data_IF_874453406735
#
_entry.id   IF_874453406735
#
_cell.length_a   1.000
_cell.length_b   1.000
_cell.length_c   1.000
_cell.angle_alpha   90.00
_cell.angle_beta   90.00
_cell.angle_gamma   90.00
#
_symmetry.space_group_name_H-M   'P 1'
#
loop_
_entity.id
_entity.type
_entity.pdbx_description
1 polymer ?
#
# COMPACT_ATOMS: atom_id res chain seq x y z
N UNK A 1 46.47 36.12 37.28
CA UNK A 1 46.06 35.32 37.07
C UNK A 1 44.98 35.47 36.04
N UNK A 2 44.88 35.73 34.54
CA UNK A 2 43.47 35.75 33.88
C UNK A 2 42.71 34.43 34.02
N UNK A 3 41.08 34.84 34.79
CA UNK A 3 40.71 33.59 34.35
C UNK A 3 39.55 34.06 33.18
N UNK A 4 40.57 33.43 32.50
CA UNK A 4 39.61 33.34 30.82
C UNK A 4 37.85 32.66 31.31
N UNK A 5 37.08 33.24 30.87
CA UNK A 5 35.55 33.23 30.97
C UNK A 5 35.31 32.39 30.13
N UNK A 6 35.01 30.89 30.78
CA UNK A 6 34.18 29.77 29.65
C UNK A 6 33.17 29.82 29.27
N UNK A 7 32.12 30.86 29.73
CA UNK A 7 30.87 31.12 28.91
C UNK A 7 31.15 31.79 27.07
N UNK A 8 32.18 32.21 27.45
CA UNK A 8 33.21 33.01 26.01
C UNK A 8 33.07 31.85 25.22
N UNK A 9 33.75 30.94 25.07
CA UNK A 9 34.11 29.73 24.69
C UNK A 9 33.00 28.62 24.10
N UNK A 10 32.06 28.20 24.80
CA UNK A 10 30.61 27.77 24.95
C UNK A 10 30.15 28.17 23.73
N UNK A 11 29.85 29.66 23.43
CA UNK A 11 28.98 30.68 22.50
C UNK A 11 29.45 30.93 21.52
N UNK A 12 30.83 30.75 21.23
CA UNK A 12 31.56 30.82 20.08
C UNK A 12 31.51 29.40 19.05
N UNK A 13 31.55 28.33 20.19
CA UNK A 13 31.39 26.77 19.60
C UNK A 13 30.06 26.23 18.80
N UNK A 14 28.84 27.02 19.68
CA UNK A 14 27.77 26.69 19.11
C UNK A 14 27.35 27.68 17.95
N UNK A 15 27.77 28.74 17.58
CA UNK A 15 27.73 29.27 16.50
C UNK A 15 28.27 28.75 15.14
N UNK A 16 29.70 28.48 15.38
CA UNK A 16 30.10 27.65 14.28
C UNK A 16 29.43 26.37 14.59
N UNK A 17 29.01 25.44 15.18
CA UNK A 17 28.09 24.22 14.55
C UNK A 17 26.88 24.87 13.14
N UNK A 18 26.07 25.84 13.94
CA UNK A 18 24.83 26.38 13.19
C UNK A 18 25.37 26.43 12.18
N UNK A 19 26.60 27.32 11.74
CA UNK A 19 26.90 27.98 10.59
C UNK A 19 27.45 26.61 9.69
N UNK A 20 27.89 25.81 10.21
CA UNK A 20 28.59 24.18 9.32
C UNK A 20 27.26 23.36 8.79
N UNK A 21 26.44 23.37 10.19
CA UNK A 21 24.91 22.40 9.50
C UNK A 21 24.39 23.62 8.50
N UNK A 22 24.28 25.00 8.39
CA UNK A 22 23.73 26.06 7.51
C UNK A 22 23.88 25.69 5.44
N UNK A 23 25.36 25.00 5.98
CA UNK A 23 26.35 24.94 4.57
C UNK A 23 25.63 23.59 3.75
N UNK A 24 25.97 22.68 4.67
CA UNK A 24 25.49 21.70 4.34
C UNK A 24 24.13 21.33 3.53
N UNK A 25 23.21 21.72 4.32
CA UNK A 25 21.55 22.05 3.55
C UNK A 25 21.41 22.61 2.14
N UNK A 26 22.24 23.78 2.15
CA UNK A 26 23.13 24.73 0.70
C UNK A 26 23.77 23.45 -0.60
N UNK A 27 24.54 22.95 -0.12
CA UNK A 27 25.20 22.25 -1.06
C UNK A 27 24.98 20.93 -1.45
N UNK A 28 23.35 20.24 -1.16
CA UNK A 28 22.91 18.92 -1.77
C UNK A 28 21.78 19.24 -2.96
N UNK A 29 21.67 20.84 -3.10
CA UNK A 29 20.57 21.24 -4.39
C UNK A 29 20.88 21.24 -5.68
N UNK A 30 22.52 21.00 -5.72
CA UNK A 30 22.99 21.32 -7.37
C UNK A 30 23.81 20.27 -7.81
N UNK A 31 23.08 18.67 -8.13
CA UNK A 31 23.32 18.25 -9.40
C UNK A 31 22.22 17.49 -9.43
N UNK A 32 21.91 17.69 -10.33
CA UNK A 32 21.37 16.66 -11.78
C UNK A 32 20.77 17.27 -13.22
N UNK A 33 21.69 17.84 -13.58
CA UNK A 33 21.10 18.16 -15.49
C UNK A 33 22.43 16.73 -16.07
N UNK A 34 20.95 16.02 -16.34
CA UNK A 34 22.04 14.70 -17.26
C UNK A 34 20.88 14.45 -18.34
N UNK A 35 21.79 14.92 -19.52
CA UNK A 35 21.03 14.77 -20.85
C UNK A 35 20.53 13.41 -21.02
N UNK A 36 19.13 13.69 -21.03
CA UNK A 36 18.30 13.09 -22.05
C UNK A 36 18.10 12.62 -23.11
N UNK A 37 18.81 11.47 -23.65
CA UNK A 37 18.21 10.58 -25.04
C UNK A 37 16.39 10.58 -25.15
N UNK A 38 15.81 11.44 -26.52
CA UNK A 38 14.77 11.08 -26.61
C UNK A 38 14.57 9.60 -26.73
N UNK A 39 14.01 8.94 -26.05
CA UNK A 39 13.41 7.64 -26.32
C UNK A 39 11.85 7.96 -26.79
N UNK A 40 11.65 7.42 -27.99
CA UNK A 40 10.53 7.87 -28.79
C UNK A 40 8.89 7.15 -28.00
N UNK A 41 8.39 8.43 -27.32
CA UNK A 41 7.48 8.03 -26.36
C UNK A 41 6.14 7.88 -26.97
N UNK A 42 5.85 8.11 -28.50
CA UNK A 42 4.72 8.19 -29.54
C UNK A 42 3.92 6.21 -29.52
N UNK A 43 4.67 5.02 -29.27
CA UNK A 43 4.10 4.64 -29.14
C UNK A 43 3.31 3.54 -28.41
N UNK A 44 2.58 4.17 -26.89
CA UNK A 44 2.10 3.74 -25.86
C UNK A 44 1.01 4.16 -25.68
N UNK A 45 1.00 5.23 -26.82
CA UNK A 45 -0.78 5.45 -27.02
C UNK A 45 -1.86 4.66 -28.03
N UNK A 46 -1.24 3.80 -28.64
CA UNK A 46 -1.98 3.18 -29.63
C UNK A 46 -3.11 2.25 -29.10
N UNK A 47 -3.17 1.66 -27.95
CA UNK A 47 -3.54 0.52 -27.72
C UNK A 47 -4.82 1.39 -26.78
N UNK A 48 -5.24 2.42 -26.72
CA UNK A 48 -6.22 2.64 -25.71
C UNK A 48 -6.94 3.48 -26.40
N UNK A 49 -7.74 2.99 -27.13
CA UNK A 49 -9.25 3.26 -28.06
C UNK A 49 -10.18 2.13 -28.12
N UNK A 50 -11.52 2.09 -26.94
CA UNK A 50 -12.38 0.85 -27.29
C UNK A 50 -13.24 1.40 -28.38
N UNK A 51 -13.40 0.50 -29.91
CA UNK A 51 -14.02 0.57 -30.48
C UNK A 51 -15.43 1.16 -30.71
N UNK A 52 -15.80 1.98 -30.73
CA UNK A 52 -17.24 2.96 -30.58
C UNK A 52 -17.69 2.53 -31.81
N UNK A 53 -18.76 2.36 -32.17
CA UNK A 53 -19.69 2.48 -33.25
C UNK A 53 -19.51 3.53 -33.74
N UNK A 54 -19.41 3.36 -35.39
CA UNK A 54 -19.48 5.00 -36.32
C UNK A 54 -21.00 5.59 -36.37
N UNK A 55 -21.32 6.83 -35.56
CA UNK A 55 -23.14 7.66 -35.75
C UNK A 55 -22.30 8.73 -36.47
N UNK A 56 -22.91 9.16 -37.30
CA UNK A 56 -23.00 10.31 -38.40
C UNK A 56 -22.70 11.72 -38.04
N UNK A 57 -21.65 11.96 -38.87
CA UNK A 57 -21.25 13.53 -38.92
C UNK A 57 -22.89 14.08 -38.69
N UNK A 58 -22.62 15.13 -37.81
CA UNK A 58 -23.06 16.44 -38.34
C UNK A 58 -22.75 17.48 -37.95
N UNK A 59 -21.98 18.98 -38.33
CA UNK A 59 -21.14 19.92 -38.09
C UNK A 59 -21.69 20.84 -37.09
N UNK A 60 -21.08 21.32 -36.34
CA UNK A 60 -21.22 22.63 -35.19
C UNK A 60 -20.19 23.93 -35.39
N UNK A 61 -19.92 24.68 -36.47
CA UNK A 61 -19.12 25.90 -36.25
C UNK A 61 -18.35 26.74 -34.98
N UNK A 62 -17.82 26.55 -34.41
CA UNK A 62 -17.02 28.08 -33.88
C UNK A 62 -17.48 28.67 -32.70
N UNK A 63 -16.90 28.46 -31.58
CA UNK A 63 -16.48 30.01 -31.13
C UNK A 63 -15.73 29.88 -30.33
N UNK A 64 -14.13 30.94 -30.78
CA UNK A 64 -13.40 31.71 -30.16
C UNK A 64 -13.86 32.55 -28.73
N UNK A 65 -13.38 32.19 -27.82
CA UNK A 65 -12.55 33.14 -26.34
C UNK A 65 -11.45 32.24 -25.64
N UNK A 66 -10.61 33.03 -25.19
CA UNK A 66 -10.13 34.66 -25.22
C UNK A 66 -9.37 34.91 -23.97
N UNK A 67 -8.47 34.90 -23.54
CA UNK A 67 -7.86 35.35 -22.26
C UNK A 67 -8.46 34.90 -21.18
N UNK A 68 -7.52 34.92 -20.09
CA UNK A 68 -6.22 34.94 -19.57
C UNK A 68 -5.23 34.95 -18.70
N UNK A 69 -3.66 34.69 -19.18
CA UNK A 69 -3.33 34.87 -17.41
C UNK A 69 -3.29 35.77 -16.51
N UNK A 70 -2.90 35.17 -15.46
CA UNK A 70 -2.59 35.73 -14.42
C UNK A 70 -1.97 35.07 -13.37
N UNK A 71 -0.50 35.65 -13.37
CA UNK A 71 0.56 35.37 -12.48
C UNK A 71 0.23 35.80 -11.46
N UNK A 72 0.64 35.25 -10.15
CA UNK A 72 0.63 35.90 -9.06
C UNK A 72 1.27 35.29 -7.73
N UNK A 73 2.42 35.61 -7.66
CA UNK A 73 3.16 35.63 -6.74
C UNK A 73 2.82 36.01 -4.85
N UNK A 74 3.33 35.04 -4.14
CA UNK A 74 3.50 35.59 -2.83
C UNK A 74 4.86 34.39 -1.60
N UNK A 75 5.67 34.50 -2.27
CA UNK A 75 6.61 35.45 -1.12
C UNK A 75 5.75 35.07 0.43
N UNK A 76 6.75 34.17 0.74
CA UNK A 76 7.37 34.23 2.18
C UNK A 76 6.33 34.87 3.41
N UNK A 77 6.52 33.63 4.25
CA UNK A 77 6.20 34.13 6.02
C UNK A 77 6.73 33.55 6.59
N UNK A 78 8.03 33.01 6.74
CA UNK A 78 9.15 32.55 7.79
C UNK A 78 9.06 32.68 9.12
N UNK A 79 8.52 32.18 9.39
CA UNK A 79 8.17 32.35 11.58
C UNK A 79 8.37 31.32 12.40
N UNK A 80 9.66 31.51 12.43
CA UNK A 80 10.32 30.51 13.59
C UNK A 80 9.85 30.87 15.13
N UNK A 81 9.03 30.00 16.06
CA UNK A 81 8.32 30.27 17.72
C UNK A 81 9.95 29.22 18.31
N UNK A 82 11.01 29.66 18.28
CA UNK A 82 12.00 29.70 19.50
C UNK A 82 12.40 30.20 20.23
N UNK A 83 11.94 30.59 21.52
CA UNK A 83 12.47 30.93 23.11
C UNK A 83 11.37 31.04 23.65
N UNK A 84 11.27 30.12 25.00
CA UNK A 84 12.72 30.58 26.00
C UNK A 84 12.26 29.41 27.38
N UNK A 85 13.25 28.94 27.87
CA UNK A 85 13.04 29.18 29.51
C UNK A 85 12.13 28.60 30.67
N UNK A 86 12.10 27.96 31.27
CA UNK A 86 13.78 27.82 32.17
C UNK A 86 12.71 26.31 33.31
N UNK A 87 13.21 25.63 34.30
CA UNK A 87 14.63 25.21 34.62
C UNK A 87 14.88 24.68 36.16
N UNK A 88 15.50 23.68 36.07
CA UNK A 88 15.27 23.06 37.44
C UNK A 88 16.77 22.29 37.56
N UNK A 89 17.83 22.61 38.43
CA UNK A 89 19.24 22.14 38.46
C UNK A 89 19.05 22.28 40.00
N UNK A 90 19.37 20.62 40.01
CA UNK A 90 20.57 20.48 41.99
C UNK A 90 20.05 18.97 42.54
N UNK A 91 20.87 18.16 42.45
CA UNK A 91 21.68 17.67 42.57
C UNK A 91 21.46 17.43 44.19
N UNK A 92 22.08 16.08 44.73
CA UNK A 92 23.16 15.36 45.10
C UNK A 92 23.40 13.92 45.08
N UNK A 93 23.89 12.95 46.04
CA UNK A 93 24.95 12.06 44.97
C UNK A 93 24.79 10.67 45.51
N UNK A 94 25.47 9.73 44.74
CA UNK A 94 25.40 8.31 45.41
C UNK A 94 26.68 7.13 44.50
N UNK A 95 27.35 7.09 45.34
CA UNK A 95 28.46 5.84 45.26
C UNK A 95 28.81 4.86 44.41
N UNK A 96 30.00 4.93 43.64
CA UNK A 96 30.55 3.67 42.66
C UNK A 96 30.29 2.31 44.01
N UNK A 97 30.53 1.20 43.44
CA UNK A 97 30.84 0.42 43.65
C UNK A 97 31.43 -0.61 42.61
N UNK A 98 32.61 -0.81 42.39
CA UNK A 98 32.98 -2.09 41.31
C UNK A 98 33.33 -3.48 42.50
N UNK A 99 32.92 -4.43 41.50
CA UNK A 99 33.47 -5.64 41.34
C UNK A 99 33.61 -6.53 40.40
N UNK A 100 34.57 -6.76 39.43
CA UNK A 100 35.78 -7.70 39.29
C UNK A 100 34.56 -9.00 39.32
N UNK A 101 34.91 -9.90 37.92
CA UNK A 101 35.61 -11.31 37.73
C UNK A 101 35.55 -11.84 36.49
N UNK A 102 36.26 -12.34 35.74
CA UNK A 102 37.12 -12.03 34.46
C UNK A 102 36.95 -13.19 33.76
N UNK A 103 37.87 -12.96 33.30
CA UNK A 103 38.42 -13.43 31.32
C UNK A 103 38.26 -14.87 31.70
N UNK A 104 37.54 -15.19 30.52
CA UNK A 104 37.92 -17.07 30.22
C UNK A 104 38.12 -16.96 28.88
N UNK A 105 39.25 -17.19 28.59
CA UNK A 105 39.40 -17.47 26.73
C UNK A 105 39.61 -19.44 26.68
N UNK A 106 39.12 -19.64 26.07
CA UNK A 106 39.41 -21.04 25.49
C UNK A 106 39.11 -21.47 23.97
N UNK A 107 40.12 -20.89 23.31
CA UNK A 107 40.18 -21.61 22.17
C UNK A 107 39.91 -23.85 21.66
N UNK A 108 39.28 -24.25 21.06
CA UNK A 108 39.09 -25.32 20.18
C UNK A 108 38.96 -24.83 19.02
N UNK A 109 39.77 -25.11 18.11
CA UNK A 109 40.07 -25.45 16.13
C UNK A 109 39.54 -27.21 16.42
N UNK A 110 38.65 -27.41 15.63
CA UNK A 110 38.11 -28.65 14.78
C UNK A 110 38.03 -28.33 13.55
N UNK A 111 39.00 -28.31 12.54
CA UNK A 111 39.17 -29.00 11.30
C UNK A 111 38.39 -30.67 11.39
N UNK A 112 37.92 -30.72 10.19
CA UNK A 112 37.84 -31.99 9.51
C UNK A 112 37.13 -31.75 8.19
N UNK A 113 38.11 -31.55 7.07
CA UNK A 113 38.49 -32.76 6.20
C UNK A 113 37.86 -34.11 6.00
N UNK A 114 38.02 -34.02 4.75
CA UNK A 114 37.70 -35.30 3.84
C UNK A 114 36.85 -36.17 3.91
N UNK A 115 35.31 -36.48 3.32
CA UNK A 115 35.08 -37.33 2.45
C UNK A 115 34.71 -36.97 1.28
N UNK A 116 35.63 -37.10 0.27
CA UNK A 116 35.01 -37.33 -1.62
C UNK A 116 33.90 -38.70 -1.76
N UNK A 117 33.05 -38.68 -1.87
CA UNK A 117 32.14 -40.13 -2.33
C UNK A 117 31.82 -39.58 -3.90
N UNK A 118 32.76 -39.81 -4.58
CA UNK A 118 31.96 -40.61 -6.18
C UNK A 118 30.49 -40.60 -6.12
N UNK A 119 30.16 -39.40 -7.25
CA UNK A 119 29.15 -40.42 -8.24
C UNK A 119 29.57 -41.21 -9.26
N UNK A 120 28.96 -42.37 -9.48
CA UNK A 120 28.28 -42.03 -10.70
C UNK A 120 27.08 -42.98 -10.48
N UNK A 121 25.62 -42.38 -10.69
CA UNK A 121 24.57 -42.89 -11.62
C UNK A 121 23.78 -41.92 -12.23
N UNK A 122 24.09 -41.53 -13.71
CA UNK A 122 23.67 -40.58 -14.72
C UNK A 122 22.19 -42.04 -14.59
N UNK A 123 21.39 -41.72 -14.01
CA UNK A 123 19.96 -41.96 -13.80
C UNK A 123 19.08 -40.82 -15.19
N UNK A 124 19.47 -41.67 -16.32
CA UNK A 124 18.56 -41.12 -17.50
C UNK A 124 16.92 -41.28 -17.27
N UNK A 125 16.41 -40.61 -16.38
CA UNK A 125 15.21 -40.71 -16.13
C UNK A 125 14.70 -39.89 -17.41
N UNK A 126 14.36 -40.96 -18.39
CA UNK A 126 12.79 -40.19 -19.26
C UNK A 126 12.29 -38.94 -19.52
N UNK A 127 13.30 -38.31 -20.40
CA UNK A 127 12.27 -37.37 -20.61
C UNK A 127 10.73 -37.78 -21.24
N UNK A 128 10.27 -36.68 -20.00
CA UNK A 128 8.62 -37.20 -20.35
C UNK A 128 8.50 -35.80 -21.58
N UNK A 129 8.52 -36.02 -22.99
CA UNK A 129 8.18 -35.42 -23.64
C UNK A 129 6.56 -35.44 -23.78
N UNK A 130 6.20 -35.62 -22.75
CA UNK A 130 4.65 -35.09 -22.86
C UNK A 130 4.40 -33.35 -22.81
N UNK A 131 4.31 -33.07 -24.32
CA UNK A 131 4.02 -31.84 -24.74
C UNK A 131 2.90 -31.45 -23.50
N UNK A 132 3.03 -30.95 -23.44
CA UNK A 132 2.39 -29.91 -22.37
C UNK A 132 0.86 -29.33 -23.00
N UNK A 133 -0.26 -30.19 -22.49
CA UNK A 133 -1.87 -30.09 -23.14
C UNK A 133 -1.88 -28.44 -23.41
N UNK A 134 -1.98 -28.15 -24.27
CA UNK A 134 -2.08 -26.42 -24.30
C UNK A 134 -3.19 -26.21 -23.83
N UNK A 135 -4.01 -25.05 -22.95
CA UNK A 135 -4.95 -24.66 -22.63
C UNK A 135 -5.75 -23.22 -23.27
N UNK A 136 -6.94 -22.99 -23.85
CA UNK A 136 -7.32 -22.30 -24.54
C UNK A 136 -8.38 -21.11 -23.35
N UNK A 137 -8.50 -20.53 -24.72
CA UNK A 137 -9.40 -19.16 -23.64
C UNK A 137 -10.70 -19.61 -22.57
N UNK A 138 -10.61 -19.10 -21.38
CA UNK A 138 -11.41 -19.08 -20.56
C UNK A 138 -10.69 -20.00 -18.96
N UNK A 139 -9.87 -20.87 -19.62
CA UNK A 139 -9.14 -21.70 -18.61
C UNK A 139 -8.27 -21.39 -17.48
N UNK A 140 -8.47 -21.63 -16.29
CA UNK A 140 -7.89 -21.34 -14.95
C UNK A 140 -7.08 -22.44 -14.75
N UNK A 141 -5.38 -21.45 -14.93
CA UNK A 141 -4.38 -22.56 -14.79
C UNK A 141 -3.20 -22.67 -13.56
N UNK A 142 -3.78 -22.02 -12.61
CA UNK A 142 -3.30 -22.58 -11.24
C UNK A 142 -3.43 -21.04 -10.55
N UNK A 143 -2.87 -21.02 -8.99
CA UNK A 143 -2.56 -19.74 -8.43
C UNK A 143 -1.28 -18.85 -8.18
N UNK A 144 -1.44 -17.81 -8.34
CA UNK A 144 0.62 -17.30 -8.09
C UNK A 144 0.17 -16.65 -7.33
N UNK A 145 0.94 -15.77 -6.71
CA UNK A 145 1.18 -15.05 -5.14
C UNK A 145 1.99 -13.31 -5.57
N UNK A 146 0.85 -12.87 -6.06
CA UNK A 146 0.75 -11.36 -6.62
C UNK A 146 2.22 -10.30 -4.91
N UNK A 147 2.70 -10.04 -5.68
CA UNK A 147 3.67 -9.21 -4.12
C UNK A 147 3.01 -8.32 -3.31
N UNK A 148 1.92 -8.02 -3.98
CA UNK A 148 0.58 -7.44 -2.69
C UNK A 148 -0.23 -8.29 -2.82
N UNK A 149 -1.08 -8.72 -1.85
CA UNK A 149 -2.19 -9.46 -1.83
C UNK A 149 -2.49 -10.67 -1.55
N UNK A 150 -3.63 -11.33 -1.93
CA UNK A 150 -3.94 -12.75 -1.92
C UNK A 150 -3.44 -13.73 -2.92
N UNK A 151 -3.31 -15.39 -2.97
CA UNK A 151 -3.01 -15.41 -4.28
C UNK A 151 -4.40 -15.49 -5.14
N UNK A 152 -3.48 -15.40 -6.55
CA UNK A 152 -5.04 -14.91 -7.22
C UNK A 152 -4.98 -16.03 -8.20
N UNK A 153 -5.97 -16.50 -9.24
CA UNK A 153 -6.21 -17.65 -10.71
C UNK A 153 -5.36 -16.80 -11.35
N UNK A 154 -4.47 -17.52 -12.44
CA UNK A 154 -4.42 -17.12 -13.97
C UNK A 154 -5.32 -18.17 -14.89
N UNK A 155 -5.87 -16.69 -15.19
CA UNK A 155 -6.93 -17.41 -16.43
C UNK A 155 -6.11 -17.19 -18.05
N UNK A 156 -6.84 -17.93 -18.96
CA UNK A 156 -6.28 -17.98 -19.89
C UNK A 156 -6.86 -16.74 -20.90
N UNK A 157 -7.12 -15.11 -21.14
CA UNK A 157 -8.17 -14.61 -21.73
C UNK A 157 -8.29 -15.04 -23.03
N UNK A 158 -7.15 -14.70 -23.62
CA UNK A 158 -6.74 -15.05 -25.15
C UNK A 158 -5.69 -15.86 -25.54
N UNK A 159 -5.59 -16.23 -26.64
CA UNK A 159 -4.62 -17.56 -27.34
C UNK A 159 -4.54 -19.03 -26.34
N UNK A 160 -3.47 -19.73 -26.93
CA UNK A 160 -3.65 -20.85 -26.14
C UNK A 160 -2.20 -21.12 -25.33
N UNK A 161 -1.77 -21.86 -24.16
CA UNK A 161 -0.70 -21.85 -23.60
C UNK A 161 -0.91 -23.22 -22.74
N UNK A 162 0.54 -23.80 -22.22
CA UNK A 162 0.37 -24.72 -21.04
C UNK A 162 0.06 -23.98 -19.67
N UNK A 163 -0.92 -24.45 -18.81
CA UNK A 163 -1.13 -24.13 -17.62
C UNK A 163 0.54 -23.60 -16.62
N UNK A 164 1.15 -24.83 -16.57
CA UNK A 164 2.58 -24.17 -15.93
C UNK A 164 3.51 -23.21 -16.39
N UNK A 165 3.15 -23.12 -17.63
CA UNK A 165 3.84 -21.72 -18.40
C UNK A 165 3.22 -20.07 -17.84
N UNK A 166 2.22 -20.89 -17.92
CA UNK A 166 1.01 -19.38 -17.52
C UNK A 166 1.38 -18.75 -16.52
N UNK A 167 1.58 -20.24 -15.43
CA UNK A 167 1.69 -19.54 -14.00
C UNK A 167 2.79 -19.17 -13.74
N UNK A 168 3.96 -20.01 -14.48
CA UNK A 168 5.15 -19.86 -14.68
C UNK A 168 5.27 -17.52 -14.96
N UNK A 169 5.21 -17.56 -16.22
CA UNK A 169 4.90 -16.41 -16.63
C UNK A 169 4.51 -15.08 -15.91
N UNK A 170 3.65 -15.21 -15.23
CA UNK A 170 3.02 -14.25 -14.18
C UNK A 170 3.50 -14.24 -12.77
N UNK A 171 3.91 -15.42 -12.03
CA UNK A 171 5.09 -15.15 -10.74
C UNK A 171 5.80 -14.70 -11.15
N UNK A 172 6.75 -14.93 -12.36
CA UNK A 172 7.80 -14.18 -12.89
C UNK A 172 7.88 -12.79 -13.00
N UNK A 173 6.72 -12.47 -13.79
CA UNK A 173 6.67 -10.31 -13.32
C UNK A 173 6.03 -10.17 -12.14
N UNK A 174 5.77 -11.10 -11.17
CA UNK A 174 5.90 -10.57 -9.96
C UNK A 174 7.51 -10.68 -9.07
N UNK A 175 7.94 -11.59 -9.18
CA UNK A 175 9.41 -12.04 -8.77
C UNK A 175 10.47 -10.69 -9.21
N UNK A 176 9.82 -10.22 -10.34
CA UNK A 176 11.24 -9.07 -11.06
C UNK A 176 11.06 -7.85 -10.65
N UNK A 177 12.11 -7.44 -9.85
CA UNK A 177 12.01 -6.17 -8.95
C UNK A 177 11.31 -4.80 -9.12
N UNK A 178 10.80 -4.00 -8.71
CA UNK A 178 9.92 -3.06 -8.94
C UNK A 178 10.84 -1.83 -9.94
N UNK A 179 11.05 -1.42 -10.69
CA UNK A 179 11.15 -0.49 -11.64
C UNK A 179 11.18 1.18 -10.85
N UNK A 180 11.72 1.70 -9.57
CA UNK A 180 11.53 2.66 -9.02
C UNK A 180 10.46 4.44 -9.95
N UNK A 181 10.53 3.94 -11.15
CA UNK A 181 10.67 5.13 -11.95
C UNK A 181 8.58 4.26 -12.86
N UNK A 182 8.71 3.28 -12.50
CA UNK A 182 7.46 2.16 -13.27
C UNK A 182 6.43 2.82 -12.99
N UNK A 183 6.03 3.64 -11.91
CA UNK A 183 4.76 4.16 -11.34
C UNK A 183 3.88 2.86 -10.95
N UNK A 184 2.59 3.05 -10.73
CA UNK A 184 1.91 1.79 -10.03
C UNK A 184 1.53 0.94 -11.16
N UNK A 185 2.00 0.79 -12.47
CA UNK A 185 1.32 0.15 -13.43
C UNK A 185 2.39 -0.91 -13.86
N UNK A 186 3.76 -0.34 -13.00
CA UNK A 186 4.79 -1.75 -12.98
C UNK A 186 5.04 -2.32 -14.47
N UNK A 187 5.01 -1.95 -15.27
CA UNK A 187 5.30 -2.57 -16.76
C UNK A 187 6.28 -3.02 -16.46
N UNK A 188 6.71 -4.42 -17.20
CA UNK A 188 7.64 -5.17 -17.52
C UNK A 188 7.86 -6.17 -18.83
N UNK A 189 9.07 -6.58 -19.20
CA UNK A 189 9.23 -7.18 -20.49
C UNK A 189 10.25 -8.06 -20.15
N UNK A 190 9.59 -9.38 -20.61
CA UNK A 190 10.85 -10.44 -20.40
C UNK A 190 10.42 -11.74 -20.79
N UNK A 191 11.21 -12.27 -22.02
CA UNK A 191 11.34 -13.29 -23.13
C UNK A 191 10.05 -12.72 -24.14
N UNK A 192 9.91 -11.84 -24.33
CA UNK A 192 8.58 -11.52 -25.41
C UNK A 192 7.65 -11.42 -24.51
N UNK A 193 6.91 -11.63 -23.32
CA UNK A 193 5.98 -11.00 -22.85
C UNK A 193 6.01 -9.43 -22.52
N UNK A 194 4.85 -8.99 -22.42
CA UNK A 194 4.73 -7.63 -22.04
C UNK A 194 3.38 -7.52 -20.68
N UNK A 195 3.57 -7.21 -19.54
CA UNK A 195 3.32 -7.68 -17.95
C UNK A 195 2.68 -6.17 -17.90
N UNK A 196 2.08 -5.83 -16.94
CA UNK A 196 1.57 -4.79 -16.36
C UNK A 196 0.03 -4.67 -15.52
N UNK A 197 0.61 -4.10 -14.09
CA UNK A 197 -0.71 -4.27 -12.89
C UNK A 197 -1.67 -3.29 -13.45
N UNK A 198 -2.72 -3.35 -13.88
CA UNK A 198 -3.85 -2.33 -14.12
C UNK A 198 -4.03 -1.40 -12.73
N UNK A 199 -3.88 0.38 -13.31
CA UNK A 199 -4.59 0.82 -12.13
C UNK A 199 -5.85 0.71 -11.49
N UNK A 200 -6.45 1.31 -10.02
CA UNK A 200 -7.92 0.68 -9.61
C UNK A 200 -8.59 0.69 -10.62
N UNK A 201 -9.30 1.61 -11.11
CA UNK A 201 -10.23 2.15 -11.98
C UNK A 201 -9.93 1.83 -13.24
N UNK A 202 -9.27 1.05 -14.05
CA UNK A 202 -9.00 -0.05 -15.12
C UNK A 202 -9.20 -0.81 -14.87
N UNK A 203 -8.80 -1.28 -13.61
CA UNK A 203 -8.95 -3.15 -13.06
C UNK A 203 -10.46 -3.21 -12.82
N UNK A 204 -10.96 -2.16 -12.44
CA UNK A 204 -12.29 -2.10 -12.17
C UNK A 204 -13.73 -2.10 -13.32
N UNK A 205 -12.98 -1.45 -14.67
CA UNK A 205 -13.60 -1.24 -15.91
C UNK A 205 -13.20 -3.17 -16.72
N UNK A 206 -12.00 -3.10 -16.35
CA UNK A 206 -11.77 -4.58 -17.62
C UNK A 206 -12.17 -5.88 -16.59
N UNK A 207 -12.00 -6.08 -15.83
CA UNK A 207 -12.40 -7.00 -14.18
C UNK A 207 -10.95 -7.71 -13.83
N UNK A 208 -10.00 -7.54 -13.97
CA UNK A 208 -8.52 -8.13 -14.32
C UNK A 208 -7.38 -6.94 -13.53
N UNK A 209 -6.70 -7.14 -12.58
CA UNK A 209 -5.55 -6.76 -11.99
C UNK A 209 -4.36 -6.60 -12.73
N UNK A 210 -3.96 -7.89 -13.21
CA UNK A 210 -2.63 -7.80 -14.36
C UNK A 210 -3.26 -8.44 -15.54
N UNK A 211 -2.33 -7.98 -15.63
CA UNK A 211 -2.18 -9.11 -17.33
C UNK A 211 -0.77 -9.22 -17.90
N UNK A 212 -0.58 -10.04 -18.78
CA UNK A 212 0.50 -10.55 -19.56
C UNK A 212 -0.09 -10.77 -21.17
N UNK A 213 0.97 -9.84 -21.95
CA UNK A 213 0.84 -10.57 -23.52
C UNK A 213 1.76 -10.76 -24.26
N UNK A 214 1.88 -12.01 -25.12
CA UNK A 214 2.98 -12.03 -26.13
C UNK A 214 2.18 -13.08 -27.32
N UNK A 215 1.81 -12.11 -28.31
CA UNK A 215 1.52 -12.43 -29.52
C UNK A 215 0.09 -12.74 -29.32
N UNK A 216 -0.61 -13.20 -29.81
CA UNK A 216 -1.97 -13.83 -30.03
C UNK A 216 -2.62 -14.08 -27.86
N UNK A 217 -1.29 -14.45 -27.20
CA UNK A 217 -1.70 -15.00 -26.06
C UNK A 217 -2.03 -13.91 -24.91
N UNK A 218 -3.06 -13.98 -24.08
CA UNK A 218 -3.13 -13.21 -23.09
C UNK A 218 -3.68 -13.81 -21.86
N UNK A 219 -2.39 -13.01 -20.78
CA UNK A 219 -3.07 -13.95 -19.70
C UNK A 219 -3.56 -12.78 -18.45
N UNK A 220 -4.82 -13.09 -17.89
CA UNK A 220 -5.10 -12.10 -16.66
C UNK A 220 -4.81 -12.75 -15.54
N UNK A 221 -4.91 -11.82 -14.19
CA UNK A 221 -5.64 -12.07 -12.79
C UNK A 221 -7.06 -11.46 -12.33
N UNK A 222 -7.81 -12.14 -12.80
CA UNK A 222 -8.78 -11.91 -12.49
C UNK A 222 -9.25 -10.77 -11.02
N UNK A 223 -10.04 -9.84 -10.67
CA UNK A 223 -10.10 -9.19 -10.00
C UNK A 223 -11.88 -9.73 -9.72
N UNK A 224 -12.05 -10.09 -8.14
CA UNK A 224 -13.45 -10.52 -7.63
C UNK A 224 -14.21 -11.24 -8.04
N UNK A 225 -13.16 -12.13 -8.74
CA UNK A 225 -13.96 -13.36 -8.58
C UNK A 225 -12.77 -14.49 -7.60
N UNK A 226 -13.51 -14.96 -6.92
CA UNK A 226 -13.28 -15.79 -5.59
C UNK A 226 -12.72 -16.82 -7.07
N UNK A 227 -11.93 -17.78 -7.03
CA UNK A 227 -11.11 -18.81 -8.00
C UNK A 227 -12.55 -19.82 -8.20
N UNK A 228 -13.42 -19.78 -8.87
CA UNK A 228 -14.12 -21.03 -8.79
C UNK A 228 -13.66 -22.29 -9.57
N UNK A 229 -12.74 -23.16 -8.86
CA UNK A 229 -12.58 -24.27 -9.20
C UNK A 229 -14.11 -24.90 -9.34
N UNK A 230 -13.97 -25.83 -10.34
CA UNK A 230 -15.31 -26.58 -10.99
C UNK A 230 -15.34 -27.40 -9.88
N UNK A 231 -16.23 -27.10 -8.80
CA UNK A 231 -16.85 -27.89 -7.61
C UNK A 231 -18.13 -28.49 -7.80
N UNK A 232 -17.99 -30.08 -7.39
CA UNK A 232 -19.44 -30.47 -7.22
C UNK A 232 -20.56 -29.99 -6.48
N UNK A 233 -21.28 -29.19 -7.20
CA UNK A 233 -22.38 -28.51 -6.25
C UNK A 233 -23.02 -30.22 -5.39
N UNK A 234 -22.85 -30.18 -4.32
CA UNK A 234 -23.56 -30.81 -3.80
C UNK A 234 -23.17 -30.91 -1.84
N UNK A 235 -21.99 -30.61 -1.60
CA UNK A 235 -21.86 -31.17 0.18
C UNK A 235 -21.51 -30.32 1.12
N UNK A 236 -21.84 -28.66 0.53
CA UNK A 236 -20.85 -27.21 1.65
C UNK A 236 -22.07 -26.29 1.65
N UNK A 237 -23.13 -26.09 1.49
CA UNK A 237 -23.84 -24.95 1.84
C UNK A 237 -23.83 -24.63 3.65
N UNK A 238 -23.02 -23.89 4.00
CA UNK A 238 -22.71 -23.30 5.10
C UNK A 238 -21.36 -22.38 5.93
N UNK A 239 -20.53 -21.67 4.48
CA UNK A 239 -19.02 -20.58 4.79
C UNK A 239 -19.53 -19.59 3.65
N UNK A 240 -19.84 -19.01 3.64
CA UNK A 240 -19.68 -17.57 4.48
C UNK A 240 -18.39 -16.89 3.47
N UNK A 241 -19.32 -16.98 2.36
CA UNK A 241 -18.38 -15.35 1.27
C UNK A 241 -18.04 -14.11 2.14
N UNK A 242 -16.91 -14.12 2.70
CA UNK A 242 -16.81 -13.03 3.37
C UNK A 242 -16.69 -12.02 2.25
N UNK A 243 -17.29 -10.46 3.08
CA UNK A 243 -16.80 -9.63 2.39
C UNK A 243 -15.53 -9.14 1.90
N UNK A 244 -14.77 -8.82 0.78
CA UNK A 244 -13.58 -8.21 -0.13
C UNK A 244 -12.97 -7.82 1.26
N UNK A 245 -11.74 -7.79 1.80
CA UNK A 245 -11.64 -7.16 2.88
C UNK A 245 -11.65 -7.18 4.56
N UNK A 246 -12.25 -8.28 4.26
CA UNK A 246 -12.72 -8.42 5.58
C UNK A 246 -11.36 -9.10 6.34
N UNK A 247 -10.99 -8.65 7.89
CA UNK A 247 -9.87 -9.38 8.45
C UNK A 247 -9.58 -10.69 8.82
N UNK A 248 -10.78 -11.47 8.46
CA UNK A 248 -10.58 -12.74 9.28
C UNK A 248 -11.04 -13.07 10.16
N UNK A 249 -11.47 -11.84 11.38
CA UNK A 249 -11.71 -11.84 12.78
C UNK A 249 -12.95 -12.29 13.41
N UNK A 250 -13.38 -12.60 14.54
CA UNK A 250 -14.32 -13.49 15.47
C UNK A 250 -15.30 -12.58 15.17
N UNK A 251 -15.30 -11.23 15.46
CA UNK A 251 -16.08 -9.81 14.38
C UNK A 251 -16.24 -10.51 13.25
N UNK A 252 -17.44 -10.20 12.60
CA UNK A 252 -16.95 -10.04 11.14
C UNK A 252 -17.10 -8.51 10.68
N UNK A 253 -16.79 -8.44 9.69
CA UNK A 253 -16.62 -6.91 8.94
C UNK A 253 -18.30 -6.41 8.75
N UNK A 254 -18.60 -5.70 8.86
CA UNK A 254 -20.04 -4.63 8.62
C UNK A 254 -19.82 -3.69 7.71
N UNK A 255 -20.97 -4.01 6.83
CA UNK A 255 -21.13 -2.94 6.09
C UNK A 255 -22.81 -2.20 6.10
N UNK A 256 -22.31 -1.08 6.82
CA UNK A 256 -23.95 -0.38 7.58
C UNK A 256 -24.56 0.37 6.45
N UNK A 257 -25.91 0.78 6.49
CA UNK A 257 -26.46 1.46 5.34
C UNK A 257 -26.06 3.10 5.62
N UNK A 258 -26.34 3.57 4.49
CA UNK A 258 -25.90 5.10 4.55
C UNK A 258 -27.16 5.47 5.04
N UNK A 259 -27.61 5.55 5.87
CA UNK A 259 -29.31 6.01 6.26
C UNK A 259 -29.45 7.26 7.06
N UNK A 260 -28.33 7.55 7.32
CA UNK A 260 -28.30 9.03 7.77
C UNK A 260 -27.61 9.17 10.00
N UNK A 261 -27.74 7.28 9.50
CA UNK A 261 -27.45 7.29 11.46
C UNK A 261 -25.80 7.89 11.64
N UNK A 262 -25.78 8.07 13.10
CA UNK A 262 -24.43 8.41 13.79
C UNK A 262 -23.60 6.79 13.59
N UNK A 263 -22.37 7.72 13.73
CA UNK A 263 -20.98 6.54 14.52
C UNK A 263 -19.80 7.04 15.16
N UNK A 264 -19.92 6.33 16.15
CA UNK A 264 -18.32 6.43 17.23
C UNK A 264 -17.39 5.91 17.04
N UNK A 265 -16.70 6.34 16.18
CA UNK A 265 -14.77 5.43 15.56
C UNK A 265 -13.97 5.93 16.91
N UNK A 266 -13.69 5.05 16.91
CA UNK A 266 -13.12 4.33 18.42
C UNK A 266 -11.64 4.46 17.54
N UNK A 267 -11.19 3.57 16.39
CA UNK A 267 -9.61 3.46 16.11
C UNK A 267 -9.74 3.18 14.94
N UNK A 268 -8.72 3.90 14.33
CA UNK A 268 -8.84 3.92 13.12
C UNK A 268 -7.36 3.17 12.44
N UNK A 269 -7.18 1.78 12.06
CA UNK A 269 -6.18 1.26 11.66
C UNK A 269 -5.96 1.59 10.07
N UNK A 270 -4.38 2.04 9.62
CA UNK A 270 -4.33 2.94 8.40
C UNK A 270 -2.74 2.12 8.35
N UNK A 271 -2.51 0.94 8.85
CA UNK A 271 -0.73 0.59 8.35
C UNK A 271 -1.11 -0.85 7.48
N UNK A 272 -0.30 -0.74 6.44
CA UNK A 272 -0.35 -1.74 5.99
C UNK A 272 0.15 -2.77 6.12
N UNK A 273 0.17 -4.15 6.26
CA UNK A 273 0.54 -5.48 7.21
C UNK A 273 -0.02 -5.35 8.47
N UNK A 274 -0.71 -4.68 8.69
CA UNK A 274 -1.04 -4.32 10.71
C UNK A 274 -2.49 -4.32 10.79
N UNK A 275 -3.07 -4.51 9.70
CA UNK A 275 -4.69 -4.05 10.04
C UNK A 275 -5.21 -4.72 10.74
N UNK A 276 -5.09 -6.45 10.46
CA UNK A 276 -5.64 -7.27 11.27
C UNK A 276 -5.62 -7.04 13.18
N UNK A 277 -4.25 -7.20 13.26
CA UNK A 277 -3.63 -6.77 14.47
C UNK A 277 -4.14 -5.44 15.86
N UNK A 278 -4.26 -4.51 14.83
CA UNK A 278 -4.35 -3.02 15.35
C UNK A 278 -6.33 -3.19 15.51
N UNK A 279 -6.70 -3.90 14.73
CA UNK A 279 -8.35 -4.00 14.51
C UNK A 279 -8.66 -4.79 15.54
N UNK A 280 -8.40 -6.00 15.65
CA UNK A 280 -8.22 -7.10 17.25
C UNK A 280 -7.80 -6.55 18.24
N UNK A 281 -7.05 -5.95 18.27
CA UNK A 281 -6.93 -5.19 19.28
C UNK A 281 -7.46 -4.09 19.94
N UNK A 282 -8.15 -2.99 19.08
CA UNK A 282 -9.21 -2.37 19.54
C UNK A 282 -10.12 -3.23 19.44
N UNK A 283 -10.56 -3.98 19.24
CA UNK A 283 -12.33 -4.67 19.35
C UNK A 283 -11.98 -5.53 20.76
N UNK A 284 -10.81 -6.19 20.99
CA UNK A 284 -10.98 -6.28 22.50
C UNK A 284 -10.72 -5.23 23.74
N UNK A 285 -10.33 -4.35 23.45
CA UNK A 285 -10.28 -2.76 24.25
C UNK A 285 -11.83 -2.33 24.28
N UNK A 286 -12.73 -2.37 23.12
CA UNK A 286 -13.91 -2.17 23.23
C UNK A 286 -15.12 -3.04 22.60
N UNK A 287 -15.44 -3.82 23.78
CA UNK A 287 -16.56 -4.88 23.79
C UNK A 287 -17.83 -4.34 23.32
N UNK A 288 -18.33 -4.87 22.34
CA UNK A 288 -19.69 -4.76 21.39
C UNK A 288 -19.19 -3.61 20.71
N UNK A 289 -18.21 -3.13 20.15
CA UNK A 289 -17.65 -2.43 18.63
C UNK A 289 -17.72 -3.76 17.42
N UNK A 290 -18.03 -3.01 16.42
CA UNK A 290 -17.50 -3.48 15.39
C UNK A 290 -16.75 -2.84 14.14
N UNK A 291 -16.55 -3.18 13.89
CA UNK A 291 -15.37 -2.55 12.46
C UNK A 291 -16.20 -3.08 10.86
N UNK A 292 -15.69 -2.01 10.09
CA UNK A 292 -15.71 -1.54 9.22
C UNK A 292 -14.35 -1.24 7.58
N UNK A 293 -14.57 -1.38 6.49
CA UNK A 293 -13.61 -0.99 5.83
C UNK A 293 -14.20 -0.17 4.91
N UNK A 294 -13.59 1.34 5.28
CA UNK A 294 -14.05 2.74 4.93
C UNK A 294 -14.58 3.25 3.41
N UNK A 295 -13.23 2.29 2.86
CA UNK A 295 -13.92 2.97 1.08
C UNK A 295 -14.96 1.73 0.48
N UNK A 296 -15.27 0.97 1.54
CA UNK A 296 -15.97 -0.22 1.21
C UNK A 296 -17.93 -0.07 1.70
N UNK A 297 -17.98 0.83 2.87
CA UNK A 297 -19.00 1.74 3.22
C UNK A 297 -19.72 3.14 2.64
N UNK A 298 -19.91 4.20 3.47
CA UNK A 298 -20.51 4.97 3.32
C UNK A 298 -19.57 6.70 2.58
N UNK A 299 -20.08 7.29 1.09
CA UNK A 299 -19.37 8.73 0.58
C UNK A 299 -18.67 9.19 2.00
N UNK A 300 -19.51 9.58 3.08
CA UNK A 300 -19.56 10.72 4.17
C UNK A 300 -18.04 9.75 4.90
N UNK A 301 -17.59 8.99 4.88
CA UNK A 301 -16.16 8.29 5.34
C UNK A 301 -15.38 8.44 4.83
N UNK A 302 -13.82 9.10 5.24
CA UNK A 302 -12.76 8.94 4.71
C UNK A 302 -12.04 7.56 3.92
N UNK A 303 -12.60 7.25 2.51
CA UNK A 303 -11.81 6.23 1.75
C UNK A 303 -11.02 5.95 1.54
N UNK A 304 -9.47 6.88 1.89
CA UNK A 304 -8.19 6.78 2.69
C UNK A 304 -7.52 7.90 3.01
N UNK A 305 -6.97 7.20 3.78
CA UNK A 305 -5.95 8.05 4.88
C UNK A 305 -4.81 9.27 3.80
N UNK A 306 -3.95 9.82 4.20
CA UNK A 306 -3.10 11.10 3.76
C UNK A 306 -1.99 10.38 2.83
N UNK A 307 -1.70 8.61 2.80
CA UNK A 307 -1.25 8.09 2.32
C UNK A 307 -1.61 7.66 1.26
N UNK A 308 -2.87 7.54 0.70
CA UNK A 308 -3.31 6.57 0.06
C UNK A 308 -3.72 5.29 1.10
N UNK A 309 -3.50 5.32 1.88
CA UNK A 309 -3.84 3.44 2.48
C UNK A 309 -5.77 3.48 2.84
N UNK A 310 -5.97 1.62 2.97
CA UNK A 310 -7.28 1.99 3.25
C UNK A 310 -7.09 2.49 4.80
N UNK A 311 -8.81 2.62 4.81
CA UNK A 311 -8.88 3.00 6.72
C UNK A 311 -9.60 1.53 7.28
N UNK A 312 -9.22 1.05 7.99
CA UNK A 312 -10.30 0.25 9.17
C UNK A 312 -10.45 1.00 10.23
N UNK A 313 -12.13 1.42 10.19
CA UNK A 313 -12.76 1.70 11.23
C UNK A 313 -13.19 1.12 12.43
N UNK A 314 -12.91 0.80 13.58
CA UNK A 314 -13.78 0.35 14.78
C UNK A 314 -14.47 1.00 15.29
N UNK A 315 -15.68 0.85 15.48
CA UNK A 315 -17.18 2.12 15.45
C UNK A 315 -17.94 1.19 16.85
N UNK A 316 -18.86 2.07 17.21
CA UNK A 316 -19.89 2.01 17.92
C UNK A 316 -21.32 2.61 16.93
N UNK A 317 -22.64 1.91 16.80
CA UNK A 317 -23.72 2.74 16.28
C UNK A 317 -24.29 4.00 17.35
N UNK A 318 -24.50 4.91 16.86
CA UNK A 318 -25.33 5.76 17.65
C UNK A 318 -26.94 6.55 17.02
N UNK A 319 -27.37 7.46 17.76
CA UNK A 319 -28.55 7.85 17.26
C UNK A 319 -28.73 8.27 15.60
N UNK A 320 -29.57 9.14 15.64
CA UNK A 320 -30.00 10.01 14.35
C UNK A 320 -30.14 11.55 14.42
N UNK A 321 -29.70 12.08 15.36
CA UNK A 321 -29.75 13.36 16.24
C UNK A 321 -28.09 13.91 16.21
N UNK A 322 -27.57 14.71 16.39
CA UNK A 322 -26.83 15.33 16.75
C UNK A 322 -26.10 15.13 18.26
N UNK A 323 -26.99 15.50 18.82
CA UNK A 323 -27.03 15.22 20.40
C UNK A 323 -26.92 14.10 20.84
N UNK A 324 -27.24 13.08 20.06
CA UNK A 324 -27.19 11.52 20.36
C UNK A 324 -25.93 11.27 20.12
N UNK A 325 -25.50 11.45 19.41
CA UNK A 325 -23.96 11.14 18.45
C UNK A 325 -22.76 12.08 19.41
N UNK A 326 -23.17 13.71 19.99
CA UNK A 326 -22.23 14.34 21.05
C UNK A 326 -21.86 13.73 22.52
N UNK A 327 -23.61 12.95 22.95
CA UNK A 327 -23.39 12.02 23.88
C UNK A 327 -22.69 11.11 24.16
N UNK A 328 -22.88 10.35 23.23
CA UNK A 328 -21.98 9.00 22.89
C UNK A 328 -20.58 9.44 22.47
N UNK A 329 -20.19 10.23 21.88
CA UNK A 329 -18.70 10.70 21.77
C UNK A 329 -18.12 11.60 23.40
N UNK A 330 -19.11 11.87 23.65
CA UNK A 330 -18.53 12.67 25.00
C UNK A 330 -18.63 11.05 26.05
N UNK A 331 -18.85 10.34 25.98
CA UNK A 331 -18.80 8.82 26.99
C UNK A 331 -17.97 7.68 26.27
N UNK A 332 -17.01 8.21 25.21
CA UNK A 332 -16.50 7.14 24.61
C UNK A 332 -14.51 7.75 24.92
N UNK A 333 -13.86 6.70 24.97
CA UNK A 333 -12.55 7.05 25.03
C UNK A 333 -12.34 7.84 24.34
N UNK A 334 -11.09 8.85 25.04
CA UNK A 334 -10.34 9.97 24.52
C UNK A 334 -9.74 9.62 23.16
N UNK A 335 -10.25 10.52 22.22
CA UNK A 335 -9.53 10.57 20.53
C UNK A 335 -10.64 9.64 19.91
N UNK A 336 -11.42 9.44 19.91
CA UNK A 336 -12.94 9.12 19.37
C UNK A 336 -13.89 10.13 19.15
N UNK A 337 -14.45 9.87 17.74
CA UNK A 337 -15.22 11.38 17.33
C UNK A 337 -16.35 10.28 16.40
N UNK A 338 -17.20 11.19 16.54
CA UNK A 338 -18.25 11.34 15.24
C UNK A 338 -18.69 11.01 13.83
N UNK A 339 -19.04 10.36 13.36
CA UNK A 339 -19.39 10.88 11.78
C UNK A 339 -20.82 10.64 11.33
N UNK A 340 -21.33 10.97 10.66
CA UNK A 340 -22.71 10.37 9.99
C UNK A 340 -22.20 9.28 8.73
N UNK A 341 -23.56 8.20 8.55
CA UNK A 341 -23.38 7.37 7.71
C UNK A 341 -24.60 8.11 6.72
N UNK A 342 -24.43 8.71 5.72
CA UNK A 342 -24.74 9.38 4.91
C UNK A 342 -24.14 9.15 3.29
N UNK A 343 -24.40 9.49 1.82
CA UNK A 343 -24.22 9.89 0.94
C UNK A 343 -23.62 11.39 0.35
N UNK A 344 -23.97 12.35 1.40
CA UNK A 344 -23.77 13.62 1.18
C UNK A 344 -22.57 14.41 2.24
N UNK A 345 -22.50 14.01 3.63
CA UNK A 345 -21.70 14.83 4.52
C UNK A 345 -20.11 14.56 3.81
N UNK A 346 -19.45 15.28 3.80
CA UNK A 346 -18.11 15.58 3.41
C UNK A 346 -17.17 14.92 4.34
N UNK A 347 -16.56 13.69 3.85
CA UNK A 347 -15.89 12.88 4.44
C UNK A 347 -14.65 13.76 5.33
N UNK A 348 -13.94 14.56 4.54
CA UNK A 348 -13.14 15.57 5.77
C UNK A 348 -13.31 16.21 7.02
N UNK A 349 -14.41 15.98 7.17
CA UNK A 349 -15.35 17.26 8.20
C UNK A 349 -15.73 16.37 9.31
N UNK A 350 -15.07 16.15 10.67
CA UNK A 350 -15.82 15.78 11.23
C UNK A 350 -17.07 16.43 12.03
N UNK A 351 -17.74 15.61 12.55
CA UNK A 351 -19.00 16.02 13.59
C UNK A 351 -18.36 16.45 14.90
N UNK A 352 -18.48 17.88 14.59
CA UNK A 352 -18.32 18.64 16.21
C UNK A 352 -19.45 18.92 17.16
N UNK A 353 -18.60 17.93 18.45
CA UNK A 353 -18.87 17.96 19.68
C UNK A 353 -17.90 18.78 20.72
#
# INVERSE_FOLDING_TARGET
MCRVNTLALVLVGVGLLAALLGVMVAATSRTARGDSHPVDRSDWAAYDQPQSPVAGHRGGTGARRGGATTAGLAILAVGAVVALAGGIVLALPGTRDSADRPAGESETSSAAEWTETSAPATSEQNEPGGGEELSGPGTECGLVEPTFGEPAPVRIERGSIGCVEATRVVQRYYDLPVDPNGGNTAPKEFDGWRCATATAGAAAERGYGTSCLKGDVQLVLPIGQEARAPQNDSARAGSDSRPYGDLGLATPMTRPSCDGRGIVVLYSAVTPGAYESEVRSALASNPGARYLRTDQACPSLRQRDENGNVIYAVYRESGYSRAELCADVAAAPAGAYGRWLDTTSDPTVLVSC
#
